data_IF_679958813712
#
_entry.id   IF_679958813712
#
_cell.length_a   1.000
_cell.length_b   1.000
_cell.length_c   1.000
_cell.angle_alpha   90.00
_cell.angle_beta   90.00
_cell.angle_gamma   90.00
#
_symmetry.space_group_name_H-M   'P 1'
#
loop_
_entity.id
_entity.type
_entity.pdbx_description
1 polymer ?
#
# COMPACT_ATOMS: atom_id res chain seq x y z
N UNK A 1 -11.42 7.57 -12.98
CA UNK A 1 -10.52 5.49 -13.13
C UNK A 1 -11.18 4.37 -12.62
N UNK A 2 -10.86 3.39 -12.88
CA UNK A 2 -10.78 2.22 -11.71
C UNK A 2 -9.64 2.24 -11.03
N UNK A 3 -10.33 0.84 -10.12
CA UNK A 3 -8.82 1.00 -8.98
C UNK A 3 -8.75 -0.58 -8.40
N UNK A 4 -7.95 -0.69 -8.08
CA UNK A 4 -7.79 -2.12 -7.47
C UNK A 4 -6.41 -2.07 -5.87
N UNK A 5 -7.12 -2.88 -5.49
CA UNK A 5 -6.27 -3.21 -4.07
C UNK A 5 -4.66 -3.48 -4.01
N UNK A 6 -4.07 -2.70 -3.03
CA UNK A 6 -2.71 -2.48 -2.94
C UNK A 6 -1.60 -3.78 -3.01
N UNK A 7 -1.36 -3.90 -3.39
CA UNK A 7 -0.02 -5.55 -4.06
C UNK A 7 1.27 -4.90 -3.92
N UNK A 8 1.75 -5.11 -2.77
CA UNK A 8 3.58 -5.69 -2.60
C UNK A 8 4.05 -6.65 -3.01
N UNK A 9 5.35 -6.20 -3.56
CA UNK A 9 6.10 -7.48 -3.61
C UNK A 9 7.57 -7.11 -2.57
N UNK A 10 7.71 -8.32 -2.03
CA UNK A 10 9.02 -8.25 -0.97
C UNK A 10 10.14 -7.84 -1.70
N UNK A 11 10.70 -6.85 -1.45
CA UNK A 11 12.22 -6.62 -1.96
C UNK A 11 12.89 -7.11 -1.73
N UNK A 12 13.36 -8.09 -0.91
CA UNK A 12 13.95 -9.55 -0.76
C UNK A 12 14.30 -10.22 -1.29
N UNK A 13 12.81 -11.18 -1.54
CA UNK A 13 12.58 -12.36 -2.79
C UNK A 13 11.38 -12.10 -3.78
N UNK A 14 11.31 -11.03 -3.55
CA UNK A 14 10.16 -10.59 -4.88
C UNK A 14 8.85 -11.97 -5.13
N UNK A 15 8.86 -12.53 -4.10
CA UNK A 15 7.17 -13.09 -3.13
C UNK A 15 6.01 -11.90 -3.27
N UNK A 16 4.97 -12.58 -3.88
CA UNK A 16 3.62 -11.35 -3.63
C UNK A 16 3.05 -12.10 -2.22
N UNK A 17 3.58 -12.92 -1.51
CA UNK A 17 3.21 -13.53 -0.13
C UNK A 17 3.32 -12.69 1.02
N UNK A 18 2.38 -10.91 0.89
CA UNK A 18 2.59 -10.03 1.88
C UNK A 18 1.41 -10.50 2.94
N UNK A 19 1.81 -9.91 4.34
CA UNK A 19 0.65 -9.94 5.29
C UNK A 19 1.05 -9.09 6.30
N UNK A 20 -0.18 -8.27 6.19
CA UNK A 20 0.03 -6.93 7.49
C UNK A 20 0.45 -7.65 9.10
N UNK A 21 1.30 -7.48 9.28
CA UNK A 21 1.06 -8.00 10.95
C UNK A 21 1.15 -7.36 12.01
N UNK A 22 0.57 -6.00 11.94
CA UNK A 22 -0.42 -5.62 12.92
C UNK A 22 -1.34 -5.02 13.26
N UNK A 23 -1.61 -5.10 14.33
CA UNK A 23 -3.47 -4.16 14.34
C UNK A 23 -3.30 -3.10 13.33
N UNK A 24 -4.21 -3.30 12.38
CA UNK A 24 -4.71 -2.12 11.46
C UNK A 24 -4.39 -0.75 12.05
N UNK A 25 -4.06 0.20 11.45
CA UNK A 25 -3.41 1.57 12.16
C UNK A 25 -2.85 1.66 13.69
N UNK A 26 -1.84 0.46 13.47
CA UNK A 26 -1.12 0.47 14.61
C UNK A 26 0.82 0.73 14.42
N UNK A 27 1.19 -0.29 13.23
CA UNK A 27 2.16 0.07 12.39
C UNK A 27 1.90 -0.12 10.92
N UNK A 28 2.70 0.34 9.76
CA UNK A 28 2.45 -0.26 8.46
C UNK A 28 3.20 -1.24 8.54
N UNK A 29 3.81 -2.14 8.98
CA UNK A 29 4.69 -3.20 9.14
C UNK A 29 4.03 -4.39 8.76
N UNK A 30 4.63 -4.58 7.16
CA UNK A 30 4.37 -6.17 6.39
C UNK A 30 5.62 -7.21 6.73
N UNK A 31 5.09 -7.94 6.78
CA UNK A 31 6.11 -9.32 6.63
C UNK A 31 5.74 -10.43 5.12
N UNK A 32 6.86 -11.00 4.99
CA UNK A 32 6.61 -11.83 3.54
C UNK A 32 6.89 -13.07 4.52
N UNK A 33 5.66 -14.28 3.85
CA UNK A 33 5.63 -15.29 3.82
C UNK A 33 6.45 -16.04 3.89
N UNK A 34 7.20 -15.91 2.76
CA UNK A 34 8.11 -17.03 1.77
C UNK A 34 9.78 -16.83 2.64
N UNK A 35 9.94 -15.76 2.68
CA UNK A 35 11.05 -14.92 3.29
C UNK A 35 11.21 -14.89 4.84
N UNK A 36 10.25 -14.65 5.34
CA UNK A 36 10.70 -13.74 6.61
C UNK A 36 10.71 -12.24 6.60
N UNK A 37 11.35 -11.63 5.67
CA UNK A 37 11.42 -10.32 5.73
C UNK A 37 10.14 -9.39 6.30
N UNK A 38 10.84 -8.27 6.74
CA UNK A 38 10.13 -7.15 6.87
C UNK A 38 9.77 -5.70 6.59
N UNK A 39 9.17 -5.16 6.39
CA UNK A 39 8.96 -3.52 5.83
C UNK A 39 8.21 -3.06 5.67
N UNK A 40 8.21 -1.57 5.74
CA UNK A 40 6.75 -0.66 6.32
C UNK A 40 6.46 -0.18 4.45
N UNK A 41 5.46 -0.29 3.95
CA UNK A 41 5.20 1.03 2.87
C UNK A 41 4.93 2.54 3.77
N UNK A 42 5.18 3.26 2.56
CA UNK A 42 5.16 4.56 3.05
C UNK A 42 5.11 5.28 1.69
N UNK A 43 3.79 6.41 1.61
CA UNK A 43 3.97 7.28 0.26
C UNK A 43 4.26 8.95 0.55
N UNK A 44 4.14 9.23 -0.98
CA UNK A 44 4.69 10.45 -0.96
C UNK A 44 3.61 10.95 -1.94
N UNK A 45 3.44 12.40 -1.42
CA UNK A 45 2.74 12.74 -2.39
C UNK A 45 3.05 13.39 -3.95
N UNK A 46 2.39 13.26 -4.69
CA UNK A 46 2.69 13.54 -6.03
C UNK A 46 1.85 14.77 -6.83
N UNK A 47 0.52 15.08 -6.15
CA UNK A 47 -0.37 15.88 -6.88
C UNK A 47 -1.76 15.47 -6.78
N UNK A 48 -2.81 16.40 -7.25
CA UNK A 48 -3.84 15.84 -6.64
C UNK A 48 -4.38 14.95 -8.39
N UNK A 49 -5.22 13.84 -8.06
CA UNK A 49 -5.63 12.81 -9.53
C UNK A 49 -5.98 13.71 -10.34
N UNK A 50 -6.01 13.94 -11.48
CA UNK A 50 -6.66 14.27 -12.63
C UNK A 50 -7.99 14.06 -12.79
N UNK A 51 -8.68 12.74 -12.34
CA UNK A 51 -9.60 12.56 -12.98
C UNK A 51 -10.71 11.83 -11.10
N UNK A 52 -11.41 11.51 -11.08
CA UNK A 52 -12.10 11.38 -10.36
C UNK A 52 -11.98 9.49 -9.90
N UNK A 53 -11.69 9.36 -8.62
CA UNK A 53 -11.22 8.17 -7.98
C UNK A 53 -12.43 7.00 -7.49
N UNK A 54 -12.26 6.03 -8.31
CA UNK A 54 -13.86 4.86 -8.16
C UNK A 54 -12.65 4.14 -7.34
N UNK A 55 -12.91 3.93 -5.74
CA UNK A 55 -12.77 2.46 -4.91
C UNK A 55 -12.90 1.19 -5.96
N UNK A 56 -12.10 0.14 -5.58
CA UNK A 56 -11.66 -0.95 -5.90
C UNK A 56 -13.76 -1.54 -5.75
N UNK A 57 -14.05 -2.70 -6.55
CA UNK A 57 -14.91 -3.26 -6.52
C UNK A 57 -15.26 -4.29 -5.33
N UNK A 58 -14.27 -5.12 -4.86
CA UNK A 58 -13.95 -5.57 -3.11
C UNK A 58 -12.56 -4.47 -2.62
N UNK A 59 -13.25 -4.31 -1.43
CA UNK A 59 -12.18 -3.78 -0.92
C UNK A 59 -11.58 -4.28 0.08
N UNK A 60 -10.71 -4.16 0.66
CA UNK A 60 -9.41 -4.61 1.60
C UNK A 60 -9.58 -5.72 2.30
N UNK A 61 -9.14 -7.02 2.54
CA UNK A 61 -9.56 -7.26 4.03
C UNK A 61 -8.46 -6.79 5.04
N UNK A 62 -8.47 -7.07 6.73
CA UNK A 62 -7.68 -6.70 7.48
C UNK A 62 -5.97 -7.23 7.35
N UNK A 63 -6.24 -7.97 6.83
CA UNK A 63 -5.16 -9.22 6.16
C UNK A 63 -4.32 -8.13 5.09
N UNK A 64 -4.96 -7.61 4.45
CA UNK A 64 -4.45 -7.35 2.81
C UNK A 64 -3.63 -6.25 3.12
N UNK A 65 -2.57 -6.29 2.01
CA UNK A 65 -1.10 -5.01 2.04
C UNK A 65 -2.42 -3.65 2.44
N UNK A 66 -1.55 -3.14 3.24
CA UNK A 66 -2.20 -1.26 3.23
C UNK A 66 -1.20 0.33 3.52
N UNK A 67 -1.53 0.99 3.17
CA UNK A 67 -0.65 1.97 3.40
C UNK A 67 -1.26 3.64 3.80
N UNK A 68 -0.74 4.18 4.33
CA UNK A 68 -1.54 5.25 4.58
C UNK A 68 -1.61 6.46 3.37
N UNK A 69 -2.19 7.29 3.29
CA UNK A 69 -2.31 8.70 2.84
C UNK A 69 -0.91 9.36 3.05
N UNK A 70 0.10 9.95 3.13
CA UNK A 70 0.95 11.61 2.69
C UNK A 70 0.11 12.56 3.19
N UNK A 71 -1.03 12.70 2.45
CA UNK A 71 -1.63 13.88 3.03
C UNK A 71 -2.70 14.12 3.85
N UNK A 72 -3.71 12.98 3.84
CA UNK A 72 -4.57 12.73 4.98
C UNK A 72 -5.13 11.61 5.74
N UNK A 73 -3.74 10.64 5.82
CA UNK A 73 -3.34 9.57 7.10
C UNK A 73 -4.81 8.62 6.13
N UNK A 74 -5.57 8.81 5.74
CA UNK A 74 -6.24 7.39 5.28
C UNK A 74 -5.90 6.35 4.72
N UNK A 75 -6.19 5.22 5.01
CA UNK A 75 -5.70 3.94 4.36
C UNK A 75 -6.52 3.69 3.15
N UNK A 76 -7.66 4.78 2.86
CA UNK A 76 -8.08 4.29 1.52
C UNK A 76 -7.37 4.36 0.36
N UNK A 77 -6.38 3.89 0.05
CA UNK A 77 -5.08 4.11 -0.55
C UNK A 77 -5.12 3.22 -1.79
N UNK A 78 -5.39 3.35 -3.38
CA UNK A 78 -5.38 1.97 -3.96
C UNK A 78 -4.58 2.15 -5.50
N UNK A 79 -4.33 0.69 -5.89
CA UNK A 79 -3.75 1.34 -7.21
C UNK A 79 -4.18 1.40 -8.47
N UNK A 80 -3.79 2.33 -9.16
CA UNK A 80 -4.24 3.17 -10.64
C UNK A 80 -3.89 2.21 -11.69
N UNK A 81 -4.22 2.15 -12.87
CA UNK A 81 -3.78 1.09 -14.02
C UNK A 81 -2.41 1.81 -14.59
N UNK A 82 -1.91 2.80 -14.08
CA UNK A 82 -0.64 2.94 -14.62
C UNK A 82 0.52 2.41 -13.05
N UNK A 83 0.37 1.98 -12.10
CA UNK A 83 0.95 1.62 -11.16
C UNK A 83 0.72 2.36 -9.81
N UNK A 84 0.89 3.67 -10.34
CA UNK A 84 0.23 4.83 -9.31
C UNK A 84 -0.28 4.78 -8.33
N UNK A 85 0.24 5.01 -7.02
CA UNK A 85 -1.44 4.94 -5.81
C UNK A 85 -2.45 6.51 -5.97
N UNK A 86 -3.37 5.92 -5.78
CA UNK A 86 -4.23 6.89 -5.24
C UNK A 86 -5.35 6.70 -3.79
N UNK A 87 -5.30 7.99 -3.70
CA UNK A 87 -6.08 8.01 -1.90
C UNK A 87 -7.49 8.72 -2.50
N UNK A 88 -8.76 7.42 -2.35
CA UNK A 88 -9.98 7.22 -2.54
C UNK A 88 -11.28 8.80 -1.85
N UNK A 89 -10.08 8.93 -0.87
CA UNK A 89 -11.13 10.16 0.34
C UNK A 89 -10.33 11.28 -0.02
N UNK A 90 -9.15 11.60 -0.93
CA UNK A 90 -9.05 13.28 -0.37
C UNK A 90 -8.31 13.21 -2.17
N UNK A 91 -8.59 12.10 -3.06
CA UNK A 91 -8.15 12.58 -4.63
C UNK A 91 -6.43 12.43 -4.52
N UNK A 92 -5.53 12.62 -4.04
CA UNK A 92 -4.34 12.45 -4.55
C UNK A 92 -3.63 11.71 -4.93
N UNK A 93 -2.67 11.77 -5.30
CA UNK A 93 -2.12 10.88 -6.81
C UNK A 93 -1.05 10.48 -5.48
N UNK A 94 -0.22 9.52 -5.24
CA UNK A 94 1.17 9.38 -4.01
C UNK A 94 1.89 8.23 -5.13
N UNK A 95 2.99 7.98 -4.46
CA UNK A 95 3.78 7.11 -4.80
C UNK A 95 4.45 6.35 -3.84
N UNK A 96 4.78 5.03 -3.86
CA UNK A 96 4.87 4.08 -2.90
C UNK A 96 6.32 3.78 -2.97
N UNK A 97 6.87 3.85 -1.55
CA UNK A 97 8.45 3.87 -0.57
C UNK A 97 8.37 2.76 0.02
N UNK A 98 8.89 1.55 -0.10
CA UNK A 98 9.11 0.30 0.56
C UNK A 98 10.84 0.79 1.87
N UNK A 99 10.11 1.00 2.88
CA UNK A 99 11.38 2.09 4.07
C UNK A 99 11.38 0.70 4.89
N UNK A 100 12.66 0.98 6.38
CA UNK A 100 12.52 -0.05 7.49
C UNK A 100 12.74 -1.77 7.01
N UNK A 101 13.36 -2.10 5.54
CA UNK A 101 13.19 -3.16 5.44
C UNK A 101 14.31 -3.82 6.30
N UNK A 102 13.74 -5.31 6.95
CA UNK A 102 14.66 -5.94 7.78
C UNK A 102 14.82 -7.38 6.87
N UNK A 103 15.81 -7.87 6.76
CA UNK A 103 15.98 -9.16 5.75
C UNK A 103 16.01 -10.17 7.22
N UNK A 104 15.48 -11.41 7.08
CA UNK A 104 15.77 -12.03 7.83
C UNK A 104 16.42 -13.57 6.65
N UNK A 105 18.07 -13.51 7.16
CA UNK A 105 18.55 -14.59 6.47
C UNK A 105 18.94 -15.82 7.50
#
# INVERSE_FOLDING_TARGET
>A
MKTRKLELACPACQSTEIFYSCTPNCCFNHVCSSCGASFEPVTKFRGPAQEPVTPPDSLPDATDPTVACARCESTAVYVADQGNLVCAQCGSLLELELTEIAANN
#
